data_IF_637583445204
#
_entry.id   IF_637583445204
#
_cell.length_a   1.000
_cell.length_b   1.000
_cell.length_c   1.000
_cell.angle_alpha   90.00
_cell.angle_beta   90.00
_cell.angle_gamma   90.00
#
_symmetry.space_group_name_H-M   'P 1'
#
loop_
_entity.id
_entity.type
_entity.pdbx_description
1 polymer ?
#
# COMPACT_ATOMS: atom_id res chain seq x y z
N UNK A 1 -31.94 34.00 11.59
CA UNK A 1 -30.80 33.05 11.69
C UNK A 1 -31.48 32.35 10.87
N UNK A 2 -31.02 32.12 9.55
CA UNK A 2 -30.90 31.15 8.24
C UNK A 2 -30.93 29.54 8.64
N UNK A 3 -31.73 29.04 8.88
CA UNK A 3 -31.96 27.82 9.12
C UNK A 3 -31.84 26.92 7.42
N UNK A 4 -30.41 26.84 7.29
CA UNK A 4 -29.73 25.96 6.35
C UNK A 4 -30.72 24.44 6.72
N UNK A 5 -30.81 24.17 5.48
CA UNK A 5 -32.07 22.43 5.80
C UNK A 5 -30.90 21.42 6.12
N UNK A 6 -30.96 20.71 6.63
CA UNK A 6 -30.22 19.43 7.00
C UNK A 6 -30.13 18.83 5.80
N UNK A 7 -28.90 18.46 5.71
CA UNK A 7 -28.45 17.74 4.76
C UNK A 7 -28.50 16.45 5.48
N UNK A 8 -28.98 15.55 4.17
CA UNK A 8 -29.64 14.60 4.82
C UNK A 8 -28.31 13.42 4.97
N UNK A 9 -28.01 12.29 5.83
CA UNK A 9 -26.98 11.73 6.40
C UNK A 9 -26.51 10.85 4.71
N UNK A 10 -25.88 11.41 4.59
CA UNK A 10 -25.07 10.87 3.14
C UNK A 10 -23.71 9.76 4.16
N UNK A 11 -23.57 8.75 3.12
CA UNK A 11 -23.01 7.96 3.73
C UNK A 11 -20.96 8.49 3.74
N UNK A 12 -20.11 8.38 4.48
CA UNK A 12 -18.75 8.36 4.25
C UNK A 12 -17.99 8.32 2.75
N UNK A 13 -17.56 9.19 2.04
CA UNK A 13 -17.09 8.46 0.97
C UNK A 13 -16.00 7.39 1.06
N UNK A 14 -16.24 6.38 -0.32
CA UNK A 14 -16.16 5.06 0.01
C UNK A 14 -14.47 5.12 -0.83
N UNK A 15 -14.12 6.16 -1.22
CA UNK A 15 -12.26 6.37 -1.39
C UNK A 15 -12.10 7.66 -1.59
N UNK A 16 -11.18 8.57 -1.40
CA UNK A 16 -10.28 9.96 -1.17
C UNK A 16 -8.79 9.20 -1.70
N UNK A 17 -8.87 10.32 -2.89
CA UNK A 17 -7.22 10.24 -3.12
C UNK A 17 -6.59 11.43 -2.39
N UNK A 18 -5.66 10.57 -1.63
CA UNK A 18 -4.62 11.14 -1.06
C UNK A 18 -3.33 11.77 -1.52
N UNK A 19 -2.89 11.51 -2.51
CA UNK A 19 -1.56 12.06 -3.27
C UNK A 19 -1.26 10.93 -4.50
N UNK A 20 -0.52 11.35 -5.40
CA UNK A 20 0.07 10.58 -6.52
C UNK A 20 1.31 11.58 -6.64
N UNK A 21 2.75 10.86 -7.22
CA UNK A 21 3.69 11.53 -7.70
C UNK A 21 4.29 10.67 -9.31
N UNK A 22 4.42 11.80 -10.05
CA UNK A 22 4.90 10.90 -11.08
C UNK A 22 6.31 11.24 -11.55
N UNK A 23 7.20 10.51 -11.23
CA UNK A 23 8.69 10.81 -11.48
C UNK A 23 9.17 11.58 -12.83
N UNK A 24 9.25 13.03 -13.05
CA UNK A 24 9.81 12.91 -14.32
C UNK A 24 11.17 12.22 -14.69
N UNK A 25 10.77 11.87 -15.70
CA UNK A 25 12.24 11.17 -16.70
C UNK A 25 12.42 11.40 -17.91
N UNK A 26 13.77 11.34 -18.68
CA UNK A 26 13.80 11.39 -19.99
C UNK A 26 12.75 10.49 -20.48
N UNK A 27 11.72 10.71 -21.55
CA UNK A 27 11.32 10.26 -22.42
C UNK A 27 11.97 9.12 -22.96
N UNK A 28 11.62 7.78 -23.10
CA UNK A 28 12.14 6.70 -23.79
C UNK A 28 10.78 5.71 -23.96
N UNK A 29 11.28 4.89 -25.55
CA UNK A 29 10.26 4.12 -25.99
C UNK A 29 10.93 2.99 -26.06
N UNK A 30 10.58 2.18 -25.20
CA UNK A 30 10.58 0.35 -24.99
C UNK A 30 10.37 -0.16 -26.10
N UNK A 31 9.02 0.08 -27.03
CA UNK A 31 8.66 -0.82 -28.11
C UNK A 31 9.51 -0.71 -29.24
N UNK A 32 10.22 0.29 -29.43
CA UNK A 32 11.08 1.28 -30.68
C UNK A 32 12.09 0.80 -29.91
N UNK A 33 12.94 0.51 -29.01
CA UNK A 33 14.14 0.51 -28.69
C UNK A 33 15.13 -0.61 -29.18
N UNK A 34 16.19 -0.39 -29.80
CA UNK A 34 17.19 -1.95 -30.79
C UNK A 34 18.46 -1.51 -29.77
N UNK A 35 18.49 -2.48 -29.09
CA UNK A 35 19.81 -2.57 -28.33
C UNK A 35 21.11 -2.49 -29.05
N UNK A 36 21.13 -3.09 -30.66
CA UNK A 36 22.31 -2.91 -31.44
C UNK A 36 22.65 -1.14 -31.41
N UNK A 37 21.57 -0.13 -31.74
CA UNK A 37 21.91 1.16 -31.94
C UNK A 37 22.54 1.77 -30.41
N UNK A 38 22.71 1.24 -29.79
CA UNK A 38 23.42 1.90 -28.45
C UNK A 38 24.20 2.54 -28.58
N UNK A 39 24.91 3.85 -28.41
CA UNK A 39 26.46 4.20 -28.89
C UNK A 39 26.62 4.75 -27.24
N UNK A 40 25.26 5.35 -26.83
CA UNK A 40 26.11 6.38 -25.37
C UNK A 40 25.07 5.86 -24.04
N UNK A 41 25.35 5.84 -23.49
CA UNK A 41 24.54 5.51 -21.83
C UNK A 41 22.91 6.65 -22.52
N UNK A 42 22.92 7.68 -23.04
CA UNK A 42 21.58 8.38 -23.37
C UNK A 42 20.58 7.83 -24.01
N UNK A 43 21.29 6.49 -24.62
CA UNK A 43 20.46 5.71 -25.62
C UNK A 43 19.57 4.57 -24.33
N UNK A 44 20.31 4.47 -23.73
CA UNK A 44 19.52 3.50 -22.64
C UNK A 44 18.05 4.12 -21.69
N UNK A 45 17.14 3.61 -21.18
CA UNK A 45 16.30 3.62 -20.44
C UNK A 45 16.84 4.43 -19.04
N UNK A 46 16.58 5.96 -18.63
CA UNK A 46 16.87 6.84 -17.37
C UNK A 46 16.10 5.90 -15.86
N UNK A 47 15.84 4.99 -16.35
CA UNK A 47 15.15 4.49 -15.11
C UNK A 47 14.87 2.79 -15.62
N UNK A 48 15.30 1.41 -14.49
CA UNK A 48 14.77 0.57 -14.83
C UNK A 48 14.42 -0.32 -13.30
N UNK A 49 13.28 -0.91 -13.34
CA UNK A 49 13.13 -1.69 -12.35
C UNK A 49 13.03 -1.43 -10.95
N UNK A 50 14.77 -1.63 -10.31
CA UNK A 50 15.24 -1.31 -9.46
C UNK A 50 15.52 0.74 -9.11
N UNK A 51 15.49 1.10 -10.08
CA UNK A 51 16.62 2.53 -9.81
C UNK A 51 16.85 3.13 -11.06
N UNK A 52 17.42 4.24 -10.73
CA UNK A 52 18.15 5.16 -12.11
C UNK A 52 19.42 4.78 -12.80
N UNK A 53 19.59 4.72 -13.89
CA UNK A 53 20.65 4.64 -14.75
C UNK A 53 21.81 5.28 -14.09
N UNK A 54 23.05 4.47 -13.60
CA UNK A 54 24.37 5.07 -13.38
C UNK A 54 25.00 4.88 -14.94
N UNK A 55 24.79 6.10 -15.41
CA UNK A 55 25.56 6.29 -16.94
C UNK A 55 27.18 6.11 -16.72
N UNK A 56 27.41 6.35 -15.32
CA UNK A 56 29.07 5.69 -15.20
C UNK A 56 29.52 4.16 -15.54
N UNK A 57 28.31 3.52 -15.30
CA UNK A 57 28.50 1.97 -15.63
C UNK A 57 28.39 1.49 -17.02
N UNK A 58 28.25 2.56 -17.97
CA UNK A 58 28.09 2.34 -19.33
C UNK A 58 29.02 2.37 -20.15
N UNK A 59 29.43 0.83 -20.41
CA UNK A 59 30.64 -0.10 -21.49
C UNK A 59 29.79 -0.35 -22.73
N UNK A 60 30.46 0.39 -23.54
CA UNK A 60 30.04 0.01 -25.08
C UNK A 60 31.48 -0.69 -25.50
N UNK A 61 31.36 -2.21 -25.85
CA UNK A 61 31.79 -2.91 -26.64
C UNK A 61 31.57 -3.38 -28.02
N UNK A 62 32.79 -3.62 -28.70
CA UNK A 62 32.54 -4.16 -30.17
C UNK A 62 31.24 -5.11 -30.66
N UNK A 63 30.92 -5.64 -29.38
CA UNK A 63 30.16 -7.19 -29.19
C UNK A 63 29.00 -7.05 -28.71
N UNK A 64 28.37 -6.16 -28.38
CA UNK A 64 27.65 -4.77 -27.45
C UNK A 64 28.02 -4.04 -26.44
N UNK A 65 26.85 -4.38 -25.28
CA UNK A 65 27.10 -3.25 -24.31
C UNK A 65 26.82 -3.79 -22.92
N UNK A 66 27.07 -3.05 -21.86
CA UNK A 66 26.58 -3.74 -20.50
C UNK A 66 26.02 -1.73 -19.73
N UNK A 67 25.36 -1.89 -19.09
CA UNK A 67 25.10 -1.01 -18.36
C UNK A 67 24.17 -1.29 -16.68
N UNK A 68 23.94 -0.26 -15.55
CA UNK A 68 23.79 -0.57 -14.32
C UNK A 68 22.46 0.64 -14.55
N UNK A 69 21.67 0.07 -13.44
CA UNK A 69 20.42 1.07 -12.94
C UNK A 69 20.67 0.82 -11.27
N UNK A 70 20.78 2.06 -10.50
CA UNK A 70 20.75 1.78 -9.55
C UNK A 70 20.00 2.44 -8.47
N UNK A 71 19.53 1.41 -7.75
CA UNK A 71 18.68 1.58 -6.55
C UNK A 71 18.67 2.69 -5.24
N UNK A 72 17.79 2.86 -4.63
CA UNK A 72 18.02 3.78 -3.34
C UNK A 72 18.85 3.13 -1.96
N UNK A 73 18.33 2.06 -2.21
CA UNK A 73 19.21 1.14 -1.26
C UNK A 73 20.52 0.69 -1.59
N UNK A 74 21.77 0.61 -0.71
CA UNK A 74 23.14 0.40 -0.31
C UNK A 74 22.79 -1.06 -1.49
N UNK A 75 23.66 -1.08 -2.38
CA UNK A 75 23.71 -2.69 -2.62
C UNK A 75 22.45 -2.90 -3.52
N UNK A 76 21.86 -2.01 -4.07
CA UNK A 76 20.22 -2.39 -5.24
C UNK A 76 20.62 -1.71 -6.31
N UNK A 77 20.72 -3.00 -7.35
CA UNK A 77 20.73 -2.71 -8.50
C UNK A 77 20.69 -3.70 -9.73
N UNK A 78 20.29 -3.54 -10.99
CA UNK A 78 19.91 -4.14 -11.92
C UNK A 78 20.66 -3.84 -13.27
N UNK A 79 21.32 -4.55 -13.58
CA UNK A 79 22.37 -4.65 -14.66
C UNK A 79 21.64 -5.80 -15.69
N UNK A 80 22.36 -5.04 -17.07
CA UNK A 80 22.13 -5.49 -18.47
C UNK A 80 23.31 -5.46 -18.84
N UNK A 81 23.64 -6.65 -19.78
CA UNK A 81 24.65 -7.27 -20.69
C UNK A 81 24.05 -7.50 -21.58
N UNK A 82 24.03 -6.54 -23.05
CA UNK A 82 23.59 -7.02 -24.17
C UNK A 82 25.15 -7.77 -24.99
N UNK A 83 24.63 -8.58 -25.93
CA UNK A 83 25.76 -9.50 -26.47
C UNK A 83 24.87 -9.60 -27.70
N UNK A 84 25.79 -8.67 -28.47
CA UNK A 84 25.55 -8.75 -30.42
C UNK A 84 25.17 -10.02 -31.03
N UNK A 85 26.46 -10.96 -30.51
CA UNK A 85 27.05 -11.95 -31.25
C UNK A 85 26.15 -13.29 -30.93
N UNK A 86 25.83 -13.10 -29.25
CA UNK A 86 25.04 -14.45 -29.35
C UNK A 86 23.28 -13.69 -29.54
N UNK A 87 23.30 -12.69 -29.18
CA UNK A 87 21.96 -12.14 -29.68
C UNK A 87 20.96 -12.33 -28.39
N UNK A 88 21.42 -11.73 -27.18
CA UNK A 88 21.08 -12.06 -26.19
C UNK A 88 21.20 -10.70 -25.15
N UNK A 89 20.04 -10.77 -24.00
CA UNK A 89 20.36 -10.22 -22.92
C UNK A 89 20.45 -11.02 -21.79
N UNK A 90 22.08 -10.58 -20.82
CA UNK A 90 22.11 -11.37 -19.45
C UNK A 90 21.91 -9.72 -18.54
N UNK A 91 21.25 -10.56 -17.50
CA UNK A 91 20.58 -9.80 -16.64
C UNK A 91 20.63 -10.52 -14.73
N UNK A 92 21.29 -9.44 -14.20
CA UNK A 92 21.51 -9.68 -13.07
C UNK A 92 21.17 -8.61 -12.31
N UNK A 93 20.66 -9.00 -11.18
CA UNK A 93 19.87 -8.04 -10.46
C UNK A 93 19.91 -8.44 -8.64
N UNK A 94 20.07 -7.18 -7.69
CA UNK A 94 20.53 -7.35 -6.12
C UNK A 94 19.62 -6.14 -5.82
N UNK A 95 18.86 -6.90 -4.92
CA UNK A 95 18.22 -6.06 -3.55
C UNK A 95 18.60 -5.85 -2.22
N UNK A 96 19.07 -4.47 -2.01
CA UNK A 96 19.79 -4.85 -0.86
C UNK A 96 21.15 -5.57 -0.35
N UNK A 97 22.03 -5.43 -1.50
CA UNK A 97 23.24 -6.28 -1.66
C UNK A 97 22.98 -8.14 -1.54
N UNK A 98 21.64 -8.63 -2.05
CA UNK A 98 21.08 -9.72 -2.19
C UNK A 98 20.91 -9.74 -3.52
N UNK A 99 22.25 -11.24 -3.83
CA UNK A 99 21.75 -11.67 -5.27
C UNK A 99 20.66 -11.84 -5.77
N UNK A 100 19.74 -11.49 -6.95
CA UNK A 100 18.63 -12.13 -7.06
C UNK A 100 18.77 -12.80 -8.08
N UNK A 101 18.03 -13.36 -9.08
CA UNK A 101 17.52 -14.37 -10.01
C UNK A 101 18.78 -13.50 -11.51
N UNK A 102 19.50 -14.43 -11.94
CA UNK A 102 20.45 -14.22 -12.80
C UNK A 102 19.00 -14.77 -14.46
N UNK A 103 19.34 -13.82 -15.71
CA UNK A 103 18.94 -14.46 -16.44
C UNK A 103 19.19 -14.16 -17.63
N UNK A 104 18.94 -15.27 -18.57
CA UNK A 104 19.21 -15.01 -20.09
C UNK A 104 18.55 -15.25 -21.21
N UNK A 105 18.25 -14.01 -21.73
CA UNK A 105 17.17 -13.77 -22.54
C UNK A 105 17.27 -13.27 -24.05
N UNK A 106 16.45 -14.14 -24.91
CA UNK A 106 16.87 -13.62 -26.87
C UNK A 106 16.61 -11.72 -27.11
N UNK A 107 17.10 -11.58 -27.73
CA UNK A 107 17.03 -10.00 -28.42
C UNK A 107 16.21 -9.76 -29.56
N UNK A 108 15.71 -11.12 -30.06
CA UNK A 108 14.80 -10.93 -30.35
C UNK A 108 13.37 -10.46 -30.33
N UNK A 109 13.26 -10.52 -28.60
CA UNK A 109 12.38 -9.73 -27.76
C UNK A 109 12.44 -8.37 -27.88
N UNK A 110 11.33 -7.40 -27.73
CA UNK A 110 11.54 -5.75 -27.44
C UNK A 110 11.84 -5.77 -26.08
N UNK A 111 12.87 -5.15 -25.73
CA UNK A 111 13.04 -4.86 -24.24
C UNK A 111 12.45 -4.96 -23.02
N UNK A 112 11.19 -4.16 -23.36
CA UNK A 112 9.70 -4.54 -22.43
C UNK A 112 9.39 -6.14 -22.59
N UNK A 113 9.17 -6.42 -24.03
CA UNK A 113 9.03 -8.46 -23.60
C UNK A 113 10.07 -8.61 -22.78
N UNK A 114 11.13 -8.62 -22.93
CA UNK A 114 12.22 -9.40 -22.16
C UNK A 114 11.55 -9.09 -20.90
N UNK A 115 11.85 -8.30 -20.55
CA UNK A 115 11.14 -7.48 -19.17
C UNK A 115 9.90 -7.88 -18.62
N UNK A 116 8.90 -8.30 -19.29
CA UNK A 116 7.80 -8.87 -18.78
C UNK A 116 8.00 -10.18 -18.46
N UNK A 117 8.79 -11.03 -19.52
CA UNK A 117 9.41 -12.29 -18.69
C UNK A 117 9.82 -12.49 -17.36
N UNK A 118 10.45 -11.27 -16.86
CA UNK A 118 11.18 -11.10 -15.70
C UNK A 118 9.83 -10.86 -14.85
N UNK A 119 8.85 -10.67 -14.92
CA UNK A 119 7.76 -10.23 -13.86
C UNK A 119 7.77 -11.56 -12.76
N UNK A 120 8.27 -12.81 -13.11
CA UNK A 120 8.60 -14.02 -11.75
C UNK A 120 9.79 -13.52 -10.80
N UNK A 121 9.89 -12.27 -11.39
CA UNK A 121 11.84 -12.71 -10.57
C UNK A 121 11.67 -11.53 -9.58
N UNK A 122 11.01 -9.66 -9.72
CA UNK A 122 10.48 -9.41 -8.37
C UNK A 122 9.57 -10.09 -7.44
N UNK A 123 8.64 -11.18 -8.14
CA UNK A 123 7.86 -12.34 -7.68
C UNK A 123 9.04 -13.58 -6.98
N UNK A 124 9.98 -13.16 -6.86
CA UNK A 124 11.18 -14.19 -6.82
C UNK A 124 10.34 -14.89 -4.99
N UNK A 125 10.72 -16.02 -4.78
CA UNK A 125 10.44 -16.41 -3.64
C UNK A 125 11.57 -15.39 -2.70
N UNK A 126 12.67 -15.14 -2.91
CA UNK A 126 13.76 -14.88 -2.32
C UNK A 126 13.95 -13.85 -1.48
N UNK A 127 13.89 -13.24 -2.98
CA UNK A 127 13.23 -11.48 -2.81
C UNK A 127 12.26 -11.31 -1.81
N UNK A 128 11.14 -11.79 -2.24
CA UNK A 128 9.89 -11.67 -1.15
C UNK A 128 10.23 -12.42 0.08
N UNK A 129 10.15 -12.93 0.45
CA UNK A 129 10.75 -14.07 2.06
C UNK A 129 12.21 -12.91 2.61
N UNK A 130 13.14 -12.30 1.40
CA UNK A 130 13.71 -11.84 2.88
C UNK A 130 13.52 -10.40 2.48
N UNK A 131 12.72 -9.41 1.93
CA UNK A 131 11.66 -8.47 2.36
C UNK A 131 10.91 -8.76 3.36
N UNK A 132 10.22 -9.41 3.25
CA UNK A 132 9.53 -10.04 4.81
C UNK A 132 10.20 -10.08 5.89
N UNK A 133 11.10 -10.56 5.89
CA UNK A 133 12.02 -10.96 6.96
C UNK A 133 12.80 -10.06 7.70
N UNK A 134 13.44 -9.18 6.38
CA UNK A 134 14.02 -7.84 6.85
C UNK A 134 12.90 -6.56 7.48
N UNK A 135 11.94 -6.49 6.91
CA UNK A 135 11.13 -5.24 7.37
C UNK A 135 10.27 -5.43 8.17
N UNK A 136 9.85 -6.94 8.78
CA UNK A 136 9.60 -7.22 10.32
C UNK A 136 9.73 -7.22 11.12
N UNK A 137 11.56 -7.45 10.51
CA UNK A 137 12.32 -7.61 11.90
C UNK A 137 12.63 -5.81 12.21
N UNK A 138 12.73 -4.82 10.86
CA UNK A 138 12.32 -3.62 11.32
C UNK A 138 11.58 -2.87 11.97
N UNK A 139 10.13 -3.29 11.50
CA UNK A 139 8.68 -2.70 11.82
C UNK A 139 8.09 -3.48 12.03
N UNK A 140 7.10 -2.67 13.28
CA UNK A 140 5.83 -3.73 13.21
C UNK A 140 4.62 -3.50 12.31
N UNK A 141 5.33 -4.24 11.37
CA UNK A 141 4.28 -4.69 10.12
C UNK A 141 4.31 -5.97 9.58
N UNK A 142 3.42 -6.34 8.59
CA UNK A 142 3.35 -7.71 8.36
C UNK A 142 3.34 -7.65 6.62
N UNK A 143 4.17 -8.33 6.39
CA UNK A 143 4.43 -8.70 4.95
C UNK A 143 3.78 -9.90 4.43
N UNK A 144 3.21 -9.74 3.61
CA UNK A 144 2.26 -10.92 2.90
C UNK A 144 3.31 -11.67 1.40
N UNK A 145 3.42 -12.97 1.72
CA UNK A 145 4.08 -12.82 0.47
C UNK A 145 3.08 -13.62 -0.49
N UNK A 146 3.12 -13.50 -1.38
CA UNK A 146 2.31 -13.46 -3.20
C UNK A 146 2.34 -15.39 -2.90
N UNK A 147 0.72 -15.65 -2.51
CA UNK A 147 0.55 -17.63 -2.89
C UNK A 147 -0.61 -17.83 -4.20
N UNK A 148 0.30 -18.70 -4.75
CA UNK A 148 -0.26 -19.59 -5.77
C UNK A 148 -0.34 -18.39 -7.01
N UNK A 149 -1.52 -18.46 -7.59
CA UNK A 149 -1.47 -17.48 -8.47
C UNK A 149 -1.94 -16.09 -8.41
N UNK A 150 -1.28 -15.09 -7.61
CA UNK A 150 -1.54 -14.00 -6.41
C UNK A 150 -0.95 -12.98 -8.27
N UNK A 151 -2.00 -12.49 -7.89
CA UNK A 151 -1.81 -11.14 -9.78
C UNK A 151 -0.46 -10.62 -8.59
N UNK A 152 0.43 -10.06 -9.67
CA UNK A 152 1.33 -8.72 -9.09
C UNK A 152 1.17 -7.68 -10.33
N UNK A 153 1.15 -6.13 -9.91
CA UNK A 153 0.85 -5.65 -10.99
C UNK A 153 2.33 -5.17 -11.57
N UNK A 154 2.60 -5.08 -12.58
CA UNK A 154 3.92 -4.87 -12.82
C UNK A 154 4.20 -3.84 -13.90
N UNK A 155 4.79 -2.88 -13.70
CA UNK A 155 4.82 -1.53 -14.63
C UNK A 155 6.19 -1.45 -15.77
N UNK A 156 6.18 -1.22 -16.59
CA UNK A 156 7.54 -0.77 -16.92
C UNK A 156 7.70 0.37 -16.96
N UNK A 157 8.28 1.15 -16.92
CA UNK A 157 10.17 0.78 -16.19
C UNK A 157 10.18 0.61 -15.04
N UNK A 158 8.99 0.52 -14.27
CA UNK A 158 9.35 0.16 -12.61
C UNK A 158 9.33 -0.75 -11.84
N UNK A 159 8.91 -1.79 -12.60
CA UNK A 159 8.72 -3.33 -12.00
C UNK A 159 7.26 -3.78 -11.25
N UNK A 160 7.48 -4.54 -10.31
CA UNK A 160 6.44 -4.97 -9.18
C UNK A 160 6.21 -4.01 -8.28
N UNK A 161 4.54 -3.52 -8.36
CA UNK A 161 4.41 -3.07 -7.46
C UNK A 161 4.03 -3.41 -5.94
N UNK A 162 4.07 -3.21 -4.92
CA UNK A 162 3.37 -2.96 -3.67
C UNK A 162 2.30 -2.07 -3.10
N UNK A 163 1.28 -3.04 -2.31
CA UNK A 163 0.23 -1.68 -1.44
C UNK A 163 0.94 -1.84 -0.10
N UNK A 164 0.92 -0.68 0.18
CA UNK A 164 1.40 -0.42 2.09
C UNK A 164 -0.13 -0.37 2.10
N UNK A 165 -0.60 -0.94 3.36
CA UNK A 165 -2.26 -0.43 3.95
C UNK A 165 -1.81 -0.34 5.33
N UNK A 166 -2.46 1.31 5.94
CA UNK A 166 -2.34 1.45 7.25
C UNK A 166 -3.77 2.00 7.62
N UNK A 167 -4.36 1.83 9.08
CA UNK A 167 -5.31 2.55 9.47
C UNK A 167 -5.24 3.75 9.67
N UNK A 168 -6.17 4.65 9.09
CA UNK A 168 -6.49 5.79 9.37
C UNK A 168 -7.84 6.20 10.16
N UNK A 169 -7.42 6.87 11.13
CA UNK A 169 -9.00 7.56 11.67
C UNK A 169 -9.13 9.15 10.77
N UNK A 170 -10.55 9.29 10.88
CA UNK A 170 -11.14 10.10 9.69
C UNK A 170 -10.40 11.50 10.09
N UNK A 171 -9.85 11.95 11.70
CA UNK A 171 -9.71 13.05 12.12
C UNK A 171 -8.00 13.30 11.60
N UNK A 172 -7.32 12.13 11.33
CA UNK A 172 -6.24 12.13 10.80
C UNK A 172 -6.18 12.72 9.47
N UNK A 173 -7.31 11.96 8.72
CA UNK A 173 -7.23 12.80 6.81
C UNK A 173 -6.46 13.95 6.02
N UNK A 174 -6.73 14.62 7.05
CA UNK A 174 -6.37 16.18 6.30
C UNK A 174 -4.80 16.38 6.92
N UNK A 175 -4.20 15.90 7.56
CA UNK A 175 -3.04 16.06 7.87
C UNK A 175 -1.91 15.28 7.38
N UNK A 176 -2.44 13.73 7.24
CA UNK A 176 -1.66 12.37 6.42
C UNK A 176 -2.04 12.90 5.22
N UNK A 177 -3.18 13.80 4.80
CA UNK A 177 -2.79 14.09 3.43
C UNK A 177 -1.57 15.01 2.95
N UNK A 178 -1.79 16.20 3.79
CA UNK A 178 -0.64 17.66 3.88
C UNK A 178 0.78 16.72 4.12
N UNK A 179 1.10 15.90 4.63
CA UNK A 179 2.78 15.27 4.92
C UNK A 179 2.61 14.29 3.52
N UNK A 180 1.61 13.78 2.99
CA UNK A 180 2.08 12.88 1.95
C UNK A 180 2.48 13.68 0.79
N UNK A 181 1.45 14.54 0.28
CA UNK A 181 1.95 15.98 0.07
C UNK A 181 2.96 16.34 -0.15
N UNK A 182 3.93 16.70 0.96
CA UNK A 182 4.85 17.56 1.19
C UNK A 182 6.21 16.17 1.07
N UNK A 183 5.94 14.67 1.62
CA UNK A 183 6.85 13.87 1.47
C UNK A 183 6.98 13.26 -0.22
N UNK A 184 6.17 13.22 -1.17
CA UNK A 184 5.90 12.80 -2.50
C UNK A 184 5.70 14.06 -3.32
N UNK A 185 4.84 15.01 -3.08
CA UNK A 185 4.71 15.65 -4.20
C UNK A 185 6.01 17.03 -4.36
N UNK A 186 6.57 17.57 -3.34
CA UNK A 186 7.54 18.21 -3.15
C UNK A 186 9.16 17.74 -3.27
N UNK A 187 9.41 16.38 -2.72
CA UNK A 187 10.52 15.58 -2.47
C UNK A 187 10.55 15.04 -3.50
N UNK A 188 9.64 14.62 -4.12
CA UNK A 188 8.75 13.68 -5.55
C UNK A 188 10.11 12.53 -5.51
N UNK A 189 9.98 10.82 -5.38
CA UNK A 189 11.03 10.22 -5.33
C UNK A 189 11.04 9.40 -7.02
N UNK A 190 11.61 8.79 -7.01
CA UNK A 190 12.21 8.47 -8.56
C UNK A 190 11.82 7.70 -9.21
N UNK A 191 10.61 7.23 -8.81
CA UNK A 191 9.66 6.10 -9.19
C UNK A 191 8.05 6.96 -8.86
N UNK A 192 6.90 6.01 -9.76
CA UNK A 192 5.68 6.56 -9.37
C UNK A 192 5.04 5.84 -7.51
N UNK A 193 4.24 7.11 -7.68
CA UNK A 193 3.74 6.72 -6.11
C UNK A 193 2.31 7.08 -6.21
N UNK A 194 1.25 6.05 -5.86
CA UNK A 194 -0.34 6.09 -6.05
C UNK A 194 -0.77 6.61 -4.56
N UNK A 195 -1.44 6.98 -3.87
CA UNK A 195 -2.16 6.94 -2.60
C UNK A 195 -3.69 7.39 -2.35
N UNK A 196 -4.33 6.20 -1.90
CA UNK A 196 -5.74 6.63 -1.53
C UNK A 196 -6.19 5.98 -0.42
N UNK A 197 -6.97 6.48 0.10
CA UNK A 197 -7.93 6.36 1.74
C UNK A 197 -9.30 5.33 1.23
N UNK A 198 -9.28 4.60 1.38
CA UNK A 198 -10.39 3.57 1.42
C UNK A 198 -11.10 3.05 2.39
N UNK A 199 -12.28 3.92 2.57
CA UNK A 199 -13.29 3.18 3.59
C UNK A 199 -13.73 1.57 3.28
N UNK A 200 -13.46 0.64 4.26
CA UNK A 200 -13.66 -0.68 4.49
C UNK A 200 -14.22 -1.00 5.65
N UNK A 201 -14.49 -2.12 5.45
CA UNK A 201 -15.67 -3.09 6.98
C UNK A 201 -14.36 -4.26 7.48
N UNK A 202 -14.35 -3.77 9.29
CA UNK A 202 -13.34 -4.47 9.58
C UNK A 202 -14.20 -5.28 10.67
N UNK A 203 -13.97 -6.71 10.80
CA UNK A 203 -14.73 -7.35 12.33
C UNK A 203 -13.10 -7.53 12.52
N UNK A 204 -13.46 -7.19 14.04
CA UNK A 204 -12.58 -7.49 15.08
C UNK A 204 -13.24 -8.83 16.13
N UNK A 205 -12.46 -9.99 15.91
CA UNK A 205 -13.22 -11.03 17.08
C UNK A 205 -12.24 -11.05 18.08
N UNK A 206 -12.92 -11.05 19.40
CA UNK A 206 -12.14 -11.13 20.30
C UNK A 206 -12.74 -12.66 21.32
N UNK A 207 -12.06 -13.43 21.62
CA UNK A 207 -12.01 -14.69 22.05
C UNK A 207 -12.40 -14.71 23.14
N UNK A 208 -13.89 -15.40 23.46
CA UNK A 208 -14.55 -15.20 25.24
C UNK A 208 -13.57 -16.33 25.70
N UNK A 209 -13.63 -15.62 27.15
CA UNK A 209 -12.93 -15.97 28.28
C UNK A 209 -11.40 -16.33 28.22
N UNK A 210 -10.98 -15.37 27.01
CA UNK A 210 -9.59 -15.03 27.18
C UNK A 210 -9.56 -13.11 26.82
N UNK A 211 -10.50 -12.71 26.29
CA UNK A 211 -10.83 -11.19 25.68
C UNK A 211 -11.46 -10.65 26.76
N UNK A 212 -10.05 -9.30 27.36
CA UNK A 212 -11.25 -8.11 28.96
C UNK A 212 -12.61 -8.04 28.35
N UNK A 213 -13.56 -7.69 29.18
CA UNK A 213 -14.80 -7.67 29.59
C UNK A 213 -15.19 -6.76 28.99
N UNK A 214 -14.14 -5.50 28.63
CA UNK A 214 -14.96 -4.07 28.07
C UNK A 214 -15.25 -4.17 25.89
N UNK A 215 -14.83 -5.63 25.81
CA UNK A 215 -14.68 -6.01 24.46
C UNK A 215 -16.49 -6.49 24.29
N UNK A 216 -17.41 -6.60 25.22
CA UNK A 216 -18.87 -7.04 24.81
C UNK A 216 -19.83 -5.82 25.03
N UNK A 217 -19.73 -4.87 25.64
CA UNK A 217 -20.68 -3.88 25.80
C UNK A 217 -20.30 -2.35 25.14
N UNK A 218 -21.00 -1.45 25.41
CA UNK A 218 -20.98 0.25 24.69
C UNK A 218 -19.27 0.73 24.93
N UNK A 219 -19.35 -0.34 25.83
CA UNK A 219 -17.10 0.65 25.89
C UNK A 219 -16.83 -0.49 24.40
N UNK A 220 -16.77 -0.89 24.05
CA UNK A 220 -15.90 -1.13 22.53
C UNK A 220 -17.04 -0.55 21.44
N UNK A 221 -17.75 -0.13 21.62
CA UNK A 221 -18.31 0.57 20.95
C UNK A 221 -17.58 2.53 20.66
N UNK A 222 -17.32 3.04 21.94
CA UNK A 222 -16.84 3.93 22.50
C UNK A 222 -15.69 3.98 21.94
N UNK A 223 -14.38 3.10 22.30
CA UNK A 223 -13.08 2.83 21.95
C UNK A 223 -12.98 2.49 20.05
N UNK A 224 -13.63 1.83 19.92
CA UNK A 224 -13.84 1.83 18.18
C UNK A 224 -14.18 3.14 17.62
N UNK A 225 -15.00 3.94 17.87
CA UNK A 225 -15.42 5.49 17.72
C UNK A 225 -14.07 6.38 17.64
N UNK A 226 -13.36 6.43 18.97
CA UNK A 226 -12.00 7.19 19.14
C UNK A 226 -10.82 6.54 18.38
N UNK A 227 -11.28 5.50 17.70
CA UNK A 227 -9.81 4.71 16.90
C UNK A 227 -10.12 5.11 15.52
N UNK A 228 -11.57 5.11 15.24
CA UNK A 228 -11.88 5.33 13.97
C UNK A 228 -12.08 6.35 13.40
N UNK A 229 -12.98 7.24 14.06
CA UNK A 229 -14.08 8.48 13.99
C UNK A 229 -15.25 8.21 13.69
N UNK A 230 -15.31 6.74 13.48
CA UNK A 230 -16.94 6.14 12.59
C UNK A 230 -17.94 5.39 13.32
N UNK A 231 -19.33 4.94 13.50
CA UNK A 231 -19.94 4.40 13.80
C UNK A 231 -19.76 2.71 13.83
N UNK A 232 -19.41 2.10 14.74
CA UNK A 232 -19.67 0.73 14.36
C UNK A 232 -21.05 0.32 13.42
N UNK A 233 -21.33 -1.14 12.98
CA UNK A 233 -22.45 -1.60 12.63
C UNK A 233 -23.33 -1.62 14.00
N UNK A 234 -22.94 -1.70 15.27
CA UNK A 234 -23.70 -2.34 16.24
C UNK A 234 -23.11 -2.17 17.66
N UNK A 235 -23.65 -2.82 18.38
CA UNK A 235 -22.65 -3.69 19.68
C UNK A 235 -22.30 -4.44 19.19
N UNK A 236 -21.16 -5.19 19.74
CA UNK A 236 -20.39 -6.17 19.93
C UNK A 236 -21.79 -7.74 19.92
N UNK A 237 -21.18 -8.62 18.79
CA UNK A 237 -22.31 -9.87 18.86
C UNK A 237 -21.16 -11.14 18.88
N UNK A 238 -21.80 -12.16 19.94
CA UNK A 238 -21.18 -13.12 20.15
C UNK A 238 -21.58 -13.92 19.50
N UNK A 239 -20.53 -14.59 18.62
CA UNK A 239 -20.51 -15.70 17.55
C UNK A 239 -19.97 -16.86 18.02
N UNK A 240 -20.61 -17.81 17.85
CA UNK A 240 -19.67 -19.30 18.15
C UNK A 240 -19.41 -19.67 16.75
N UNK A 241 -18.20 -20.77 17.00
CA UNK A 241 -17.95 -21.65 15.57
C UNK A 241 -18.50 -22.90 16.00
N UNK A 242 -18.03 -23.93 14.65
CA UNK A 242 -18.47 -25.14 14.88
C UNK A 242 -17.80 -26.17 15.99
N UNK A 243 -16.72 -25.72 16.44
CA UNK A 243 -15.86 -26.30 17.44
C UNK A 243 -15.72 -26.04 19.01
N UNK A 244 -17.36 -25.43 18.87
CA UNK A 244 -17.96 -24.68 19.78
C UNK A 244 -16.97 -23.47 20.92
N UNK A 245 -15.52 -22.93 20.58
CA UNK A 245 -15.28 -21.44 20.56
C UNK A 245 -16.30 -20.63 20.17
N UNK A 246 -16.21 -19.55 20.92
CA UNK A 246 -17.05 -17.75 20.81
C UNK A 246 -16.55 -16.99 20.90
N UNK A 247 -16.19 -15.91 20.05
CA UNK A 247 -16.21 -14.94 19.73
C UNK A 247 -16.79 -13.65 20.41
N UNK A 248 -16.72 -12.66 20.49
CA UNK A 248 -17.20 -11.14 20.63
C UNK A 248 -16.96 -10.62 19.61
N UNK A 249 -17.62 -10.31 18.42
CA UNK A 249 -17.45 -9.66 16.97
C UNK A 249 -17.84 -8.28 16.83
N UNK A 250 -16.53 -7.35 16.63
CA UNK A 250 -17.37 -5.86 16.86
C UNK A 250 -17.16 -5.55 14.74
N UNK A 251 -18.08 -5.27 14.60
CA UNK A 251 -18.30 -4.88 12.94
C UNK A 251 -18.11 -3.84 12.84
N UNK A 252 -17.17 -2.76 12.13
CA UNK A 252 -16.67 -1.48 11.95
C UNK A 252 -15.90 -0.64 10.56
N UNK A 253 -16.99 0.13 10.29
CA UNK A 253 -16.16 1.37 9.03
C UNK A 253 -14.90 1.75 9.82
N UNK A 254 -13.90 1.83 8.70
CA UNK A 254 -12.85 2.61 9.09
C UNK A 254 -11.83 3.07 7.82
N UNK A 255 -11.06 3.58 7.60
CA UNK A 255 -10.42 4.02 6.31
C UNK A 255 -8.91 3.30 6.70
N UNK A 256 -8.94 2.67 5.80
CA UNK A 256 -7.07 2.26 5.31
C UNK A 256 -6.61 3.16 4.24
N UNK A 257 -5.52 3.49 4.40
CA UNK A 257 -4.42 4.48 3.52
C UNK A 257 -3.94 3.14 2.37
N UNK A 258 -4.09 3.32 1.27
CA UNK A 258 -3.69 2.29 0.32
C UNK A 258 -2.21 3.11 -0.08
N UNK A 259 -0.98 2.95 0.13
CA UNK A 259 0.19 3.53 -0.46
C UNK A 259 0.84 2.79 -1.44
N UNK A 260 0.49 3.02 -2.37
CA UNK A 260 0.93 1.28 -4.02
C UNK A 260 2.43 2.42 -4.83
N UNK A 261 3.22 1.59 -4.84
CA UNK A 261 4.38 1.80 -4.95
C UNK A 261 5.22 0.59 -6.02
N UNK A 262 6.63 0.92 -6.74
CA UNK A 262 7.52 -0.29 -6.94
C UNK A 262 7.64 -0.46 -6.30
N UNK A 263 7.97 -2.04 -5.96
CA UNK A 263 9.04 -2.88 -5.02
C UNK A 263 10.48 -2.20 -4.42
N UNK A 264 10.73 -1.58 -5.51
CA UNK A 264 12.19 -0.54 -5.20
C UNK A 264 11.75 0.60 -4.15
N UNK A 265 10.80 1.13 -4.15
CA UNK A 265 9.96 2.09 -3.49
C UNK A 265 10.26 2.02 -1.83
N UNK A 266 9.61 0.66 -1.14
CA UNK A 266 8.59 -0.05 -0.99
C UNK A 266 10.01 0.75 1.28
N UNK A 267 11.31 0.25 0.67
CA UNK A 267 12.30 0.95 2.36
C UNK A 267 12.31 2.52 2.08
N UNK A 268 12.34 3.10 1.01
CA UNK A 268 12.52 4.38 0.87
C UNK A 268 11.20 4.88 1.67
N UNK A 269 9.35 4.70 1.13
CA UNK A 269 8.37 4.82 1.96
C UNK A 269 8.02 4.78 2.99
N UNK A 270 8.57 3.34 3.49
CA UNK A 270 8.43 3.13 5.23
C UNK A 270 9.15 3.78 5.72
N UNK A 271 10.25 4.63 5.05
CA UNK A 271 11.40 5.66 6.03
C UNK A 271 10.90 6.86 6.17
N UNK A 272 10.36 7.75 5.25
CA UNK A 272 10.23 8.50 5.00
C UNK A 272 8.81 8.80 6.36
N UNK A 273 7.79 7.47 5.83
CA UNK A 273 6.66 8.01 7.19
C UNK A 273 6.71 7.57 8.44
N UNK A 274 8.45 7.24 8.35
CA UNK A 274 8.87 7.15 9.93
C UNK A 274 8.46 8.32 11.19
N UNK A 275 7.72 9.38 10.74
CA UNK A 275 7.23 9.95 11.60
C UNK A 275 6.56 10.02 12.46
N UNK A 276 6.42 10.13 14.25
CA UNK A 276 5.80 9.34 15.45
C UNK A 276 4.57 9.75 14.80
N UNK A 277 4.27 10.18 14.15
CA UNK A 277 2.34 10.85 13.71
C UNK A 277 1.91 9.95 12.97
N UNK A 278 2.53 8.70 12.22
CA UNK A 278 2.29 7.88 11.26
C UNK A 278 1.95 6.51 12.63
N UNK A 279 1.80 5.93 11.99
CA UNK A 279 1.53 4.03 12.55
C UNK A 279 2.87 3.29 12.08
N UNK A 280 3.76 3.86 11.14
CA UNK A 280 4.98 2.44 11.26
C UNK A 280 6.15 3.05 12.42
N UNK A 281 6.09 1.96 12.98
CA UNK A 281 6.40 2.42 14.14
C UNK A 281 7.56 1.38 13.89
N UNK A 282 9.46 1.24 14.44
CA UNK A 282 10.17 0.11 14.29
C UNK A 282 9.96 -0.61 15.47
N UNK A 283 10.50 -1.83 15.52
CA UNK A 283 10.51 -3.26 16.30
C UNK A 283 10.70 -2.52 17.55
N UNK A 284 11.65 -1.44 18.10
CA UNK A 284 12.09 -1.12 19.36
C UNK A 284 11.36 -0.28 19.86
N UNK A 285 9.89 0.57 19.21
CA UNK A 285 9.31 1.04 19.87
C UNK A 285 8.06 0.87 20.27
N UNK A 286 8.23 -0.55 21.16
CA UNK A 286 7.48 -0.81 21.42
C UNK A 286 6.23 -2.02 20.56
N UNK A 287 5.46 -3.00 20.98
CA UNK A 287 4.20 -3.31 20.36
C UNK A 287 2.84 -2.74 19.74
N UNK A 288 2.75 -2.58 18.56
CA UNK A 288 1.21 -2.36 18.48
C UNK A 288 0.33 -2.69 18.21
N UNK A 289 -0.93 -2.84 18.35
CA UNK A 289 -2.02 -3.79 18.49
C UNK A 289 -2.25 -4.39 16.90
N UNK A 290 -3.11 -5.26 17.20
CA UNK A 290 -3.13 -5.95 15.59
C UNK A 290 -4.14 -5.01 14.56
N UNK A 291 -4.87 -4.24 15.33
CA UNK A 291 -5.83 -3.37 14.63
C UNK A 291 -5.31 -2.49 14.15
N UNK A 292 -4.07 -1.79 14.46
CA UNK A 292 -3.48 -0.74 14.38
C UNK A 292 -2.24 -1.35 13.27
N UNK A 293 -1.92 -2.55 13.12
CA UNK A 293 -0.73 -2.97 12.37
C UNK A 293 -0.63 -3.03 10.72
N UNK A 294 0.61 -1.78 10.64
CA UNK A 294 -0.12 -1.57 9.23
C UNK A 294 1.00 -3.12 8.58
N UNK A 295 0.32 -3.29 7.27
CA UNK A 295 0.94 -4.49 6.27
C UNK A 295 1.19 -4.16 4.55
N UNK A 296 1.98 -4.95 4.53
CA UNK A 296 2.58 -4.45 2.76
C UNK A 296 1.96 -5.90 1.97
N UNK A 297 1.07 -5.58 0.80
CA UNK A 297 0.83 -7.04 -0.14
C UNK A 297 0.78 -6.60 -1.12
N UNK A 298 1.24 -7.69 -2.36
CA UNK A 298 1.18 -7.28 -3.51
C UNK A 298 -0.28 -6.55 -3.82
N UNK A 299 0.33 -5.63 -4.74
CA UNK A 299 -0.86 -4.73 -5.20
C UNK A 299 -2.24 -5.35 -5.76
N UNK A 300 -2.13 -6.70 -6.43
CA UNK A 300 -3.27 -7.24 -7.32
C UNK A 300 -3.67 -7.56 -6.03
N UNK A 301 -3.69 -8.40 -5.03
CA UNK A 301 -4.11 -9.16 -3.90
C UNK A 301 -5.53 -7.97 -3.32
N UNK A 302 -5.51 -6.57 -3.45
CA UNK A 302 -6.24 -5.57 -3.33
C UNK A 302 -7.50 -6.08 -4.11
N UNK A 303 -7.35 -6.70 -5.25
CA UNK A 303 -8.38 -6.15 -6.31
C UNK A 303 -9.20 -8.27 -6.47
N UNK A 304 -8.02 -9.04 -6.02
CA UNK A 304 -8.57 -10.67 -5.80
C UNK A 304 -9.07 -10.91 -4.94
N UNK A 305 -8.18 -10.80 -3.45
CA UNK A 305 -8.82 -10.96 -2.30
C UNK A 305 -9.36 -9.72 -1.59
N UNK A 306 -10.81 -10.26 -1.72
CA UNK A 306 -12.22 -9.13 -0.88
C UNK A 306 -11.44 -9.00 0.87
N UNK A 307 -10.80 -9.97 1.35
CA UNK A 307 -10.26 -10.12 2.76
C UNK A 307 -9.36 -10.59 3.17
N UNK A 308 -8.73 -9.74 4.17
CA UNK A 308 -7.22 -10.04 4.82
C UNK A 308 -7.63 -10.62 6.13
N UNK A 309 -7.15 -11.87 6.73
CA UNK A 309 -8.14 -12.01 7.47
C UNK A 309 -6.28 -12.26 8.63
N UNK A 310 -6.07 -11.75 10.14
CA UNK A 310 -5.28 -11.85 10.64
C UNK A 310 -5.34 -12.29 12.02
N UNK A 311 -4.18 -12.85 12.84
CA UNK A 311 -4.69 -13.67 14.05
C UNK A 311 -3.28 -12.77 14.97
N UNK A 312 -3.96 -12.23 16.31
CA UNK A 312 -2.69 -11.95 17.32
C UNK A 312 -3.32 -13.36 18.49
N UNK A 313 -2.20 -14.47 18.43
CA UNK A 313 -2.07 -15.36 19.31
C UNK A 313 -2.15 -15.51 20.80
N UNK A 314 -1.40 -14.19 21.13
CA UNK A 314 -1.03 -13.68 22.53
C UNK A 314 -2.08 -13.17 23.26
N UNK A 315 -2.67 -11.99 21.81
CA UNK A 315 -4.04 -11.61 22.77
C UNK A 315 -5.37 -12.20 22.00
N UNK A 316 -5.22 -13.55 21.21
CA UNK A 316 -6.10 -13.97 21.18
C UNK A 316 -7.73 -13.71 20.25
N UNK A 317 -7.08 -12.02 19.61
CA UNK A 317 -7.71 -11.53 18.55
C UNK A 317 -7.62 -11.54 17.53
N UNK A 318 -8.58 -11.83 16.52
CA UNK A 318 -8.81 -11.79 14.99
C UNK A 318 -9.16 -10.52 14.67
N UNK A 319 -8.52 -10.59 14.12
CA UNK A 319 -8.89 -9.41 12.67
C UNK A 319 -9.19 -9.64 11.19
N UNK A 320 -10.59 -9.33 10.79
CA UNK A 320 -10.88 -8.96 9.53
C UNK A 320 -11.04 -8.52 8.59
N UNK A 321 -10.23 -8.03 7.41
CA UNK A 321 -10.60 -6.63 6.91
C UNK A 321 -10.99 -7.20 5.38
N UNK A 322 -12.06 -6.47 5.48
CA UNK A 322 -12.77 -6.25 3.67
C UNK A 322 -12.41 -5.46 3.07
N UNK A 323 -11.59 -5.89 1.96
CA UNK A 323 -11.27 -4.82 1.10
C UNK A 323 -12.00 -4.88 -0.60
N UNK A 324 -13.72 -4.47 -0.23
CA UNK A 324 -14.17 -4.32 -1.40
C UNK A 324 -13.96 -3.58 -2.00
N UNK A 325 -13.80 -3.58 -3.52
CA UNK A 325 -13.21 -2.85 -4.72
C UNK A 325 -14.79 -1.45 -4.86
N UNK A 326 -14.71 -0.45 -4.43
CA UNK A 326 -16.32 0.76 -4.32
C UNK A 326 -16.01 0.69 -6.03
N UNK A 327 -15.31 0.09 -7.11
CA UNK A 327 -15.28 0.50 -8.40
C UNK A 327 -15.21 -1.02 -8.78
N UNK A 328 -16.00 -1.94 -8.47
CA UNK A 328 -15.95 -3.44 -8.76
C UNK A 328 -17.20 -3.40 -10.04
N UNK A 329 -18.21 -2.60 -10.63
CA UNK A 329 -18.82 -2.35 -11.41
C UNK A 329 -18.56 -1.60 -12.56
N UNK A 330 -17.24 -1.00 -12.87
CA UNK A 330 -16.33 -0.60 -13.48
C UNK A 330 -14.67 -0.69 -14.02
N UNK A 331 -14.80 -1.80 -13.70
CA UNK A 331 -13.59 -2.75 -14.21
C UNK A 331 -12.42 -2.21 -14.83
N UNK A 332 -13.10 -1.37 -15.70
CA UNK A 332 -12.44 -0.30 -16.61
C UNK A 332 -11.76 0.98 -15.73
N UNK A 333 -11.68 1.24 -14.62
CA UNK A 333 -11.70 2.34 -13.52
C UNK A 333 -10.21 2.09 -12.77
N UNK A 334 -9.71 1.47 -13.76
CA UNK A 334 -8.02 1.40 -13.12
C UNK A 334 -7.51 2.82 -13.90
N UNK A 335 -8.36 3.87 -13.96
CA UNK A 335 -7.87 5.33 -14.45
C UNK A 335 -7.43 5.86 -13.37
N UNK A 336 -5.92 5.40 -13.33
CA UNK A 336 -5.00 6.25 -12.82
C UNK A 336 -4.50 8.06 -13.73
N UNK A 337 -5.72 8.16 -14.27
CA UNK A 337 -6.15 9.34 -15.30
C UNK A 337 -6.90 9.79 -14.93
N UNK A 338 -7.88 9.52 -13.72
CA UNK A 338 -9.36 10.31 -13.55
C UNK A 338 -7.87 11.40 -12.37
N UNK A 339 -7.84 12.39 -12.97
CA UNK A 339 -7.39 14.16 -12.44
C UNK A 339 -9.07 14.44 -11.63
N UNK A 340 -9.06 14.30 -10.27
CA UNK A 340 -9.66 14.94 -9.49
C UNK A 340 -9.08 16.32 -9.09
N UNK A 341 -9.74 16.72 -9.28
CA UNK A 341 -9.20 18.62 -8.88
C UNK A 341 -9.20 18.27 -7.48
N UNK A 342 -7.75 19.21 -6.93
CA UNK A 342 -7.77 19.45 -5.48
C UNK A 342 -9.28 19.99 -4.54
N UNK A 343 -9.93 20.46 -4.63
CA UNK A 343 -11.10 20.87 -4.37
C UNK A 343 -12.13 20.12 -4.24
N UNK A 344 -12.23 19.01 -5.32
CA UNK A 344 -13.05 17.96 -5.31
C UNK A 344 -12.38 16.88 -4.13
N UNK A 345 -11.27 16.98 -4.32
CA UNK A 345 -10.16 15.66 -3.23
C UNK A 345 -11.13 16.63 -1.45
N UNK A 346 -10.70 18.03 -1.45
CA UNK A 346 -11.01 18.60 0.02
C UNK A 346 -12.63 18.36 0.49
N UNK A 347 -13.16 18.21 -0.70
CA UNK A 347 -14.70 18.21 -0.20
C UNK A 347 -15.06 16.58 0.13
N UNK A 348 -14.08 15.64 -0.43
CA UNK A 348 -13.88 14.14 0.32
C UNK A 348 -13.83 14.13 1.45
N UNK A 349 -12.61 14.80 2.15
CA UNK A 349 -12.13 14.97 3.35
C UNK A 349 -13.26 15.84 4.41
N UNK A 350 -13.84 16.95 3.65
CA UNK A 350 -14.60 17.28 4.47
C UNK A 350 -16.05 16.91 4.56
N UNK A 351 -16.20 15.78 3.68
CA UNK A 351 -17.74 15.57 3.88
C UNK A 351 -17.74 13.95 4.75
N UNK A 352 -15.95 13.40 4.77
CA UNK A 352 -15.97 12.49 5.81
C UNK A 352 -15.65 12.89 6.97
N UNK A 353 -15.35 13.81 7.51
CA UNK A 353 -14.84 14.69 8.66
C UNK A 353 -16.24 15.27 9.14
N UNK A 354 -17.40 15.90 8.35
CA UNK A 354 -18.59 15.94 8.95
C UNK A 354 -19.37 14.85 9.33
N UNK A 355 -19.74 13.64 8.73
CA UNK A 355 -20.09 12.17 9.16
C UNK A 355 -19.63 12.39 10.12
N UNK A 356 -18.12 11.59 10.51
CA UNK A 356 -17.35 11.44 12.03
C UNK A 356 -18.00 12.37 13.06
N UNK A 357 -17.65 13.87 12.92
CA UNK A 357 -18.54 14.99 13.89
C UNK A 357 -20.05 14.74 14.53
N UNK A 358 -20.78 14.64 13.55
CA UNK A 358 -22.47 14.16 13.75
C UNK A 358 -22.39 13.07 14.41
N UNK A 359 -22.14 11.85 14.26
CA UNK A 359 -21.76 10.70 15.08
C UNK A 359 -21.36 10.63 16.01
N UNK A 360 -20.45 11.54 16.30
CA UNK A 360 -19.57 11.61 17.85
C UNK A 360 -20.87 13.03 18.93
N UNK A 361 -21.45 13.84 17.75
CA UNK A 361 -22.47 15.02 18.25
C UNK A 361 -23.12 14.06 19.20
N UNK A 362 -24.03 13.21 18.57
CA UNK A 362 -25.25 12.18 18.34
C UNK A 362 -25.00 11.41 19.75
N UNK A 363 -23.83 10.82 19.82
CA UNK A 363 -23.77 9.74 20.74
C UNK A 363 -24.02 10.66 22.24
N UNK A 364 -22.92 11.73 22.16
CA UNK A 364 -23.01 12.98 23.64
C UNK A 364 -23.71 13.51 23.87
N UNK A 365 -24.71 13.70 22.78
CA UNK A 365 -26.12 14.06 23.03
C UNK A 365 -27.14 13.06 24.06
N UNK A 366 -26.85 11.75 23.18
CA UNK A 366 -27.80 10.28 23.76
C UNK A 366 -27.00 10.17 24.98
N UNK A 367 -26.11 10.06 25.58
CA UNK A 367 -25.42 9.81 26.54
C UNK A 367 -25.62 10.75 28.21
N UNK A 368 -25.39 12.56 27.21
CA UNK A 368 -26.24 13.60 28.24
C UNK A 368 -27.27 13.56 28.53
N UNK A 369 -28.35 12.94 27.75
CA UNK A 369 -29.41 12.82 27.57
C UNK A 369 -30.22 11.66 29.05
N UNK A 370 -29.31 10.83 29.01
CA UNK A 370 -29.69 9.21 29.92
C UNK A 370 -28.77 9.56 31.18
N UNK A 371 -28.21 10.54 31.36
CA UNK A 371 -27.61 11.01 32.58
C UNK A 371 -28.51 12.08 33.64
N UNK A 372 -29.54 12.62 32.93
CA UNK A 372 -30.52 13.60 33.32
C UNK A 372 -31.97 13.07 33.82
N UNK A 373 -31.86 11.44 34.32
CA UNK A 373 -33.40 11.18 34.73
C UNK A 373 -32.93 10.30 35.94
N UNK A 374 -32.30 10.79 37.53
CA UNK A 374 -32.34 10.05 38.23
C UNK A 374 -33.07 10.82 39.64
#
# INVERSE_FOLDING_TARGET
MSNAPARKPEPPPALIPMGHSVPVRREFSFPTFDPRKVAFATDLPPYLILGGLDETSFHLRPDGWSACWVGLEAGTKFAIDYDAGAHRYSIQQHWCALEGPYSVVSAELSLARALSHFVGLCSDPLWGRTAKRHLEQAYHLEYFLPEGNAVTFFGIPDGDHRTLVLPIAVDQLRRTRAMLSSMFVEERPPYAIHVEARLVTEAINHIEGKAPDWTRGFEAVLRSLDETGLFPSGLPVREAAEDGTAAWTLRRPLYVLCITMPFAGVLDVLHRLRDPRTRIRRREDGPLALEHQPFVVPTGLLYQEPTITRWDEERTTRRVLVLKDPHRRDANALSLDRRIGEVEIEKLVCDAEWVSRDVIKTISHGLSGAGGSR
#
